data_IF_944540499182
#
_entry.id   IF_944540499182
#
_cell.length_a   1.000
_cell.length_b   1.000
_cell.length_c   1.000
_cell.angle_alpha   90.00
_cell.angle_beta   90.00
_cell.angle_gamma   90.00
#
_symmetry.space_group_name_H-M   'P 1'
#
loop_
_entity.id
_entity.type
_entity.pdbx_description
1 polymer ?
#
# COMPACT_ATOMS: atom_id res chain seq x y z
N UNK A 1 26.66 -15.31 26.77
CA UNK A 1 26.01 -14.84 26.81
C UNK A 1 25.75 -13.86 25.36
N UNK A 2 26.43 -13.71 24.18
CA UNK A 2 26.27 -13.12 23.02
C UNK A 2 25.82 -13.75 21.86
N UNK A 3 25.89 -15.15 21.93
CA UNK A 3 24.85 -15.86 20.90
C UNK A 3 23.52 -15.43 21.14
N UNK A 4 23.28 -15.35 22.38
CA UNK A 4 21.53 -15.16 22.74
C UNK A 4 21.15 -13.69 22.27
N UNK A 5 21.61 -12.76 22.31
CA UNK A 5 21.66 -11.86 21.97
C UNK A 5 21.76 -11.24 20.86
N UNK A 6 22.28 -11.94 19.87
CA UNK A 6 22.48 -11.91 18.53
C UNK A 6 21.25 -12.63 17.75
N UNK A 7 20.42 -13.76 18.63
CA UNK A 7 19.46 -14.15 17.57
C UNK A 7 18.24 -13.71 18.28
N UNK A 8 18.25 -12.67 19.08
CA UNK A 8 16.92 -12.19 19.77
C UNK A 8 17.35 -10.88 18.64
N UNK A 9 18.15 -10.34 18.97
CA UNK A 9 18.41 -9.13 17.41
C UNK A 9 17.76 -9.28 16.24
N UNK A 10 18.41 -10.59 15.65
CA UNK A 10 17.68 -11.57 14.45
C UNK A 10 15.91 -11.35 14.62
N UNK A 11 16.05 -11.89 15.40
CA UNK A 11 13.99 -12.27 15.52
C UNK A 11 13.38 -11.37 15.23
N UNK A 12 13.88 -9.74 16.07
CA UNK A 12 13.34 -8.73 16.19
C UNK A 12 13.57 -8.17 14.42
N UNK A 13 14.75 -8.29 14.11
CA UNK A 13 14.93 -7.76 12.38
C UNK A 13 13.53 -8.07 11.83
N UNK A 14 13.85 -9.53 12.00
CA UNK A 14 12.97 -10.57 10.94
C UNK A 14 11.49 -10.25 11.17
N UNK A 15 11.02 -9.91 12.39
CA UNK A 15 9.65 -9.81 12.59
C UNK A 15 9.41 -8.26 12.34
N UNK A 16 10.08 -7.10 12.30
CA UNK A 16 9.67 -5.74 12.16
C UNK A 16 9.59 -5.45 10.65
N UNK A 17 10.78 -6.30 9.90
CA UNK A 17 10.25 -6.46 8.47
C UNK A 17 9.28 -7.20 7.49
N UNK A 18 8.97 -8.15 8.12
CA UNK A 18 7.33 -8.37 7.73
C UNK A 18 6.56 -7.40 8.06
N UNK A 19 6.78 -6.75 9.11
CA UNK A 19 5.29 -5.57 9.69
C UNK A 19 5.71 -4.59 8.59
N UNK A 20 6.87 -4.19 8.17
CA UNK A 20 6.95 -2.65 7.11
C UNK A 20 6.58 -3.34 5.70
N UNK A 21 7.25 -4.49 5.42
CA UNK A 21 6.86 -5.44 4.61
C UNK A 21 5.08 -5.30 3.84
N UNK A 22 4.14 -5.45 4.97
CA UNK A 22 2.91 -5.21 5.02
C UNK A 22 2.35 -4.00 4.99
N UNK A 23 2.85 -3.05 5.33
CA UNK A 23 2.26 -1.86 5.79
C UNK A 23 1.57 -1.67 7.38
N UNK A 24 1.89 -2.60 8.39
CA UNK A 24 1.87 -2.72 9.40
C UNK A 24 2.33 -1.70 10.72
N UNK A 25 3.60 -1.44 10.35
CA UNK A 25 4.63 -0.37 10.36
C UNK A 25 4.65 0.20 8.90
N UNK A 26 5.27 1.92 9.48
CA UNK A 26 5.17 2.88 8.74
C UNK A 26 7.12 2.92 9.37
N UNK A 27 7.57 4.04 8.01
CA UNK A 27 9.76 3.77 8.54
C UNK A 27 9.16 4.93 9.70
N UNK A 28 8.85 5.26 10.68
CA UNK A 28 9.14 5.70 11.76
C UNK A 28 8.85 4.89 12.82
N UNK A 29 7.81 3.98 12.52
CA UNK A 29 7.27 3.00 13.38
C UNK A 29 8.15 1.79 13.43
N UNK A 30 9.03 1.85 12.50
CA UNK A 30 10.11 0.79 12.47
C UNK A 30 11.57 1.42 13.35
N UNK A 31 12.21 2.68 12.86
CA UNK A 31 12.58 3.79 13.62
C UNK A 31 12.35 3.34 15.30
N UNK A 32 11.12 3.91 15.65
CA UNK A 32 10.72 3.75 17.27
C UNK A 32 11.50 2.30 17.20
N UNK A 33 10.64 1.47 16.94
CA UNK A 33 10.82 -0.05 17.35
C UNK A 33 12.56 -0.85 17.61
N UNK A 34 13.15 -0.15 16.29
CA UNK A 34 14.82 -0.95 16.25
C UNK A 34 15.58 0.35 16.99
N UNK A 35 15.00 1.35 17.03
CA UNK A 35 15.97 2.59 18.30
C UNK A 35 16.03 1.95 19.74
N UNK A 36 14.86 1.68 20.19
CA UNK A 36 14.19 0.89 21.58
C UNK A 36 14.92 -0.13 21.71
N UNK A 37 15.32 -1.05 21.05
CA UNK A 37 16.33 -2.34 20.86
C UNK A 37 17.50 -2.19 20.49
N UNK A 38 18.00 -1.09 20.67
CA UNK A 38 19.58 -0.79 20.69
C UNK A 38 20.32 -0.94 19.36
N UNK A 39 19.53 -0.33 18.26
CA UNK A 39 20.07 -0.81 17.27
C UNK A 39 20.86 0.86 16.53
N UNK A 40 21.66 0.72 15.87
CA UNK A 40 22.22 1.92 15.77
C UNK A 40 21.48 2.90 14.90
N UNK A 41 21.82 4.24 14.68
CA UNK A 41 20.75 4.93 13.74
C UNK A 41 21.17 4.56 12.07
N UNK A 42 22.49 4.30 11.73
CA UNK A 42 23.04 3.81 10.39
C UNK A 42 22.41 2.46 10.04
N UNK A 43 22.06 1.26 10.87
CA UNK A 43 21.88 -0.02 10.42
C UNK A 43 20.07 0.33 10.27
N UNK A 44 19.31 1.01 10.81
CA UNK A 44 18.29 1.36 10.93
C UNK A 44 17.94 1.57 9.57
N UNK A 45 18.72 3.11 9.14
CA UNK A 45 17.86 3.27 7.83
C UNK A 45 18.84 2.60 6.71
N UNK A 46 19.79 1.81 6.54
CA UNK A 46 20.40 0.74 6.29
C UNK A 46 19.56 -0.21 5.85
N UNK A 47 18.60 -1.10 6.65
CA UNK A 47 17.58 -1.99 6.70
C UNK A 47 16.29 -1.15 5.66
N UNK A 48 15.61 -0.25 6.51
CA UNK A 48 14.30 0.30 5.84
C UNK A 48 14.76 0.61 4.35
N UNK A 49 15.62 1.01 3.89
CA UNK A 49 16.28 0.99 2.29
C UNK A 49 15.98 -0.04 1.68
N UNK A 50 16.84 -1.07 2.29
CA UNK A 50 16.28 -2.33 1.70
C UNK A 50 15.06 -2.73 1.80
N UNK A 51 14.43 -2.88 3.23
CA UNK A 51 12.61 -3.53 2.97
C UNK A 51 12.62 -2.68 2.14
N UNK A 52 12.57 -1.32 2.05
CA UNK A 52 11.67 -0.49 1.24
C UNK A 52 11.65 -0.75 -0.24
N UNK A 53 12.67 -1.41 -1.01
CA UNK A 53 12.49 -2.04 -2.51
C UNK A 53 11.60 -3.33 -2.43
N UNK A 54 11.55 -3.79 -1.57
CA UNK A 54 10.45 -5.22 -1.37
C UNK A 54 8.96 -4.52 -0.93
N UNK A 55 9.16 -3.89 -0.18
CA UNK A 55 7.84 -3.46 0.19
C UNK A 55 7.26 -3.40 -0.36
N UNK A 56 5.84 -4.11 -0.42
CA UNK A 56 4.59 -4.51 -1.13
C UNK A 56 3.64 -3.16 -1.04
N UNK A 57 3.49 -2.06 -2.17
CA UNK A 57 2.59 -0.80 -1.96
C UNK A 57 1.39 -2.05 -2.14
N UNK A 58 0.36 -1.66 -1.08
CA UNK A 58 -0.81 -1.59 -0.79
C UNK A 58 -1.81 -1.69 -2.02
N UNK A 59 -1.95 -2.88 -2.90
CA UNK A 59 -2.98 -2.50 -4.27
C UNK A 59 -4.16 -2.95 -3.61
N UNK A 60 -4.33 -2.42 -2.46
CA UNK A 60 -6.05 -2.35 -2.23
C UNK A 60 -6.41 -1.26 -2.86
N UNK A 61 -6.73 -1.81 -4.17
CA UNK A 61 -7.57 -0.89 -4.92
C UNK A 61 -9.03 -1.28 -4.93
N UNK A 62 -9.89 -0.18 -4.54
CA UNK A 62 -11.41 -0.33 -3.96
C UNK A 62 -12.11 -1.57 -5.08
N UNK A 63 -13.12 -2.54 -4.71
CA UNK A 63 -13.91 -2.88 -5.24
C UNK A 63 -14.69 -2.78 -6.62
N UNK A 64 -15.00 -2.90 -7.72
CA UNK A 64 -16.00 -2.07 -8.67
C UNK A 64 -17.07 -2.00 -7.79
N UNK A 65 -17.60 -2.53 -6.80
CA UNK A 65 -19.10 -1.92 -6.63
C UNK A 65 -18.57 -0.29 -5.60
N UNK A 66 -16.96 -0.27 -4.77
CA UNK A 66 -16.67 0.61 -4.17
C UNK A 66 -16.34 1.57 -5.01
N UNK A 67 -16.04 1.18 -6.32
CA UNK A 67 -15.31 2.38 -7.32
C UNK A 67 -16.58 2.80 -8.05
N UNK A 68 -17.75 2.56 -8.18
CA UNK A 68 -19.20 3.37 -8.37
C UNK A 68 -19.98 3.77 -7.34
N UNK A 69 -19.86 3.25 -6.22
CA UNK A 69 -20.19 4.34 -5.15
C UNK A 69 -19.33 5.23 -5.04
N UNK A 70 -18.21 4.99 -5.11
CA UNK A 70 -17.60 6.45 -4.75
C UNK A 70 -17.98 7.38 -6.03
N UNK A 71 -17.71 7.04 -7.47
CA UNK A 71 -18.57 7.90 -8.54
C UNK A 71 -19.45 8.23 -8.33
N UNK A 72 -20.39 7.60 -7.46
CA UNK A 72 -21.82 7.88 -7.41
C UNK A 72 -22.19 9.00 -6.68
N UNK A 73 -20.99 9.22 -5.65
CA UNK A 73 -21.26 10.02 -3.92
C UNK A 73 -20.84 11.26 -4.14
N UNK A 74 -20.01 10.78 -5.48
CA UNK A 74 -18.55 12.16 -5.80
C UNK A 74 -17.40 12.42 -5.17
N UNK A 75 -17.43 11.16 -4.73
CA UNK A 75 -15.84 10.69 -3.50
C UNK A 75 -14.80 11.04 -4.50
N UNK A 76 -15.05 10.11 -6.05
CA UNK A 76 -13.87 10.64 -6.71
C UNK A 76 -14.54 11.21 -8.08
N UNK A 77 -13.42 11.45 -8.95
CA UNK A 77 -13.72 12.53 -9.94
C UNK A 77 -14.07 11.50 -11.15
N UNK A 78 -14.35 11.33 -12.57
CA UNK A 78 -14.61 10.96 -13.18
C UNK A 78 -12.95 10.09 -13.74
N UNK A 79 -12.29 11.17 -13.71
CA UNK A 79 -10.94 10.72 -14.37
C UNK A 79 -10.21 9.70 -13.47
N UNK A 80 -10.22 9.92 -12.23
CA UNK A 80 -10.26 8.90 -11.27
C UNK A 80 -10.27 7.93 -10.98
N UNK A 81 -11.67 7.49 -11.32
CA UNK A 81 -12.72 6.40 -11.88
C UNK A 81 -11.91 5.60 -12.97
N UNK A 82 -11.65 6.61 -14.33
CA UNK A 82 -10.99 5.67 -15.06
C UNK A 82 -9.92 5.01 -14.80
N UNK A 83 -9.09 5.80 -14.71
CA UNK A 83 -7.69 5.65 -14.03
C UNK A 83 -7.76 4.57 -13.06
N UNK A 84 -8.51 4.09 -12.18
CA UNK A 84 -8.64 2.73 -11.19
C UNK A 84 -9.13 1.62 -12.35
N UNK A 85 -10.04 1.88 -13.09
CA UNK A 85 -10.75 1.38 -13.82
C UNK A 85 -9.86 0.09 -14.52
N UNK A 86 -9.08 1.08 -15.41
CA UNK A 86 -8.00 0.86 -16.76
C UNK A 86 -6.72 0.26 -15.54
N UNK A 87 -6.27 0.63 -14.62
CA UNK A 87 -5.40 -0.03 -13.56
C UNK A 87 -5.96 -1.60 -13.12
N UNK A 88 -7.02 -1.75 -13.15
CA UNK A 88 -7.74 -3.07 -12.74
C UNK A 88 -8.38 -4.22 -14.23
N UNK A 89 -7.66 -3.34 -15.55
CA UNK A 89 -7.41 -3.74 -16.81
C UNK A 89 -9.30 -4.16 -17.49
N UNK A 90 -9.67 -2.94 -16.93
CA UNK A 90 -11.14 -3.08 -17.61
C UNK A 90 -10.97 -2.77 -19.16
N UNK A 91 -11.82 -3.15 -20.27
CA UNK A 91 -11.81 -2.34 -21.42
C UNK A 91 -12.80 -1.54 -21.58
N UNK A 92 -12.17 -0.34 -22.12
CA UNK A 92 -12.84 0.95 -22.64
C UNK A 92 -14.30 0.88 -22.32
N UNK A 93 -15.42 -0.03 -23.40
CA UNK A 93 -16.14 -0.40 -23.32
C UNK A 93 -17.21 -0.51 -22.32
N UNK A 94 -16.52 -1.06 -21.33
CA UNK A 94 -16.56 -1.60 -19.66
C UNK A 94 -16.74 0.04 -19.19
N UNK A 95 -15.75 0.54 -18.75
CA UNK A 95 -15.88 1.54 -18.62
C UNK A 95 -16.94 2.42 -18.69
N UNK A 96 -17.32 2.69 -20.18
CA UNK A 96 -18.21 3.30 -20.34
C UNK A 96 -19.40 2.69 -19.95
N UNK A 97 -19.97 1.82 -20.36
CA UNK A 97 -21.25 1.04 -19.66
C UNK A 97 -21.34 1.71 -18.23
N UNK A 98 -19.81 1.11 -17.16
CA UNK A 98 -20.18 1.26 -15.77
C UNK A 98 -20.58 2.46 -15.65
N UNK A 99 -19.76 3.77 -15.85
CA UNK A 99 -20.11 5.11 -16.18
C UNK A 99 -21.51 5.67 -16.01
N UNK A 100 -21.73 5.13 -16.82
CA UNK A 100 -23.62 5.33 -18.01
C UNK A 100 -24.24 4.62 -17.05
N UNK A 101 -24.01 3.41 -16.51
CA UNK A 101 -25.02 3.15 -15.88
C UNK A 101 -25.57 3.93 -14.25
N UNK A 102 -23.95 4.49 -13.61
CA UNK A 102 -23.97 5.24 -12.54
C UNK A 102 -24.26 6.76 -12.78
N UNK A 103 -24.03 7.60 -13.59
CA UNK A 103 -23.81 9.03 -13.77
C UNK A 103 -25.43 9.33 -14.64
N UNK A 104 -25.87 7.82 -15.66
CA UNK A 104 -26.89 8.37 -16.36
C UNK A 104 -26.52 9.30 -17.67
N UNK A 105 -24.78 9.14 -17.70
CA UNK A 105 -24.30 10.47 -18.81
C UNK A 105 -23.24 9.78 -19.61
N UNK A 106 -23.01 10.17 -20.89
CA UNK A 106 -22.45 9.13 -21.66
C UNK A 106 -20.73 9.42 -21.23
N UNK A 107 -19.95 8.57 -21.11
CA UNK A 107 -18.42 8.78 -20.97
C UNK A 107 -18.33 9.31 -22.37
N UNK A 108 -16.95 10.76 -22.35
CA UNK A 108 -16.49 10.71 -23.58
C UNK A 108 -14.95 10.90 -22.78
N UNK A 109 -14.33 9.63 -23.93
CA UNK A 109 -12.72 9.62 -23.46
C UNK A 109 -12.24 8.85 -24.55
#
# INVERSE_FOLDING_TARGET
DDKRFKEQKKKLLSLYEKQYKKNILDENGVIEVLSAADFAASEIEYYINDWALEKKIPTSTPALGDLKTFLKEGTITTEEFISEMKGKKFKIGYIKWYYKSVTKKELVI
#
